data_IF_196547215955
#
_entry.id   IF_196547215955
#
_cell.length_a   1.000
_cell.length_b   1.000
_cell.length_c   1.000
_cell.angle_alpha   90.00
_cell.angle_beta   90.00
_cell.angle_gamma   90.00
#
_symmetry.space_group_name_H-M   'P 1'
#
loop_
_entity.id
_entity.type
_entity.pdbx_description
1 polymer ?
#
# COMPACT_ATOMS: atom_id res chain seq x y z
N UNK A 1 20.07 5.78 -20.50
CA UNK A 1 18.25 6.90 -20.90
C UNK A 1 18.78 6.78 -21.95
N UNK A 2 17.87 6.75 -22.67
CA UNK A 2 17.75 7.57 -24.31
C UNK A 2 18.09 9.21 -24.33
N UNK A 3 19.01 9.32 -24.98
CA UNK A 3 19.86 10.73 -24.89
C UNK A 3 20.21 11.39 -23.81
N UNK A 4 20.79 10.39 -23.34
CA UNK A 4 21.20 10.82 -21.56
C UNK A 4 21.71 11.95 -21.56
N UNK A 5 22.52 12.84 -22.84
CA UNK A 5 23.11 14.33 -22.76
C UNK A 5 21.85 15.19 -22.59
N UNK A 6 21.24 14.99 -23.07
CA UNK A 6 19.68 15.82 -23.32
C UNK A 6 19.13 15.72 -21.50
N UNK A 7 18.76 14.67 -21.28
CA UNK A 7 18.15 14.26 -19.88
C UNK A 7 18.83 14.87 -18.91
N UNK A 8 20.54 14.86 -19.09
CA UNK A 8 21.30 15.45 -17.97
C UNK A 8 21.16 16.68 -18.02
N UNK A 9 20.87 17.35 -19.21
CA UNK A 9 20.57 18.82 -19.26
C UNK A 9 19.65 19.37 -18.94
N UNK A 10 18.71 18.33 -18.75
CA UNK A 10 17.35 19.34 -18.35
C UNK A 10 17.62 18.87 -16.79
N UNK A 11 18.07 17.82 -15.92
CA UNK A 11 18.37 17.64 -14.34
C UNK A 11 19.38 18.32 -14.24
N UNK A 12 20.12 19.06 -14.60
CA UNK A 12 20.64 20.34 -13.97
C UNK A 12 19.89 21.21 -13.98
N UNK A 13 18.72 21.89 -14.45
CA UNK A 13 17.83 22.74 -14.10
C UNK A 13 16.88 22.84 -13.27
N UNK A 14 16.94 21.57 -12.53
CA UNK A 14 16.04 20.90 -11.39
C UNK A 14 16.33 21.03 -10.34
N UNK A 15 15.55 21.54 -9.07
CA UNK A 15 16.21 20.55 -7.73
C UNK A 15 16.44 19.59 -7.66
N UNK A 16 17.31 19.34 -6.55
CA UNK A 16 17.72 18.23 -6.14
C UNK A 16 16.62 16.87 -6.09
N UNK A 17 15.35 17.48 -5.07
CA UNK A 17 14.22 17.04 -5.03
C UNK A 17 13.33 16.23 -6.28
N UNK A 18 13.64 17.31 -6.94
CA UNK A 18 12.73 16.48 -8.12
C UNK A 18 13.72 15.67 -9.33
N UNK A 19 15.07 16.14 -9.14
CA UNK A 19 15.94 15.01 -9.53
C UNK A 19 15.78 13.52 -9.00
N UNK A 20 15.56 13.57 -7.99
CA UNK A 20 15.64 12.03 -7.53
C UNK A 20 13.74 12.12 -8.02
N UNK A 21 13.41 12.43 -8.03
CA UNK A 21 12.03 11.96 -8.93
C UNK A 21 12.26 11.46 -10.20
N UNK A 22 12.78 12.53 -10.87
CA UNK A 22 12.99 12.36 -12.68
C UNK A 22 13.85 11.55 -13.26
N UNK A 23 14.55 11.44 -12.73
CA UNK A 23 16.03 10.55 -13.17
C UNK A 23 15.54 8.79 -12.88
N UNK A 24 14.73 8.33 -11.94
CA UNK A 24 14.24 6.81 -12.93
C UNK A 24 13.14 7.00 -13.48
N UNK A 25 12.37 8.58 -13.33
CA UNK A 25 11.12 7.89 -14.83
C UNK A 25 12.35 7.93 -16.02
N UNK A 26 13.30 8.66 -15.97
CA UNK A 26 14.09 8.61 -17.91
C UNK A 26 14.75 7.51 -17.58
N UNK A 27 15.17 6.64 -16.61
CA UNK A 27 15.85 5.58 -16.57
C UNK A 27 14.59 4.23 -16.92
N UNK A 28 13.82 4.06 -16.80
CA UNK A 28 12.46 3.18 -17.21
C UNK A 28 11.88 3.69 -18.26
N UNK A 29 11.81 5.18 -19.09
CA UNK A 29 11.41 5.40 -19.82
C UNK A 29 12.37 5.22 -21.36
N UNK A 30 13.11 4.54 -20.86
CA UNK A 30 14.72 4.41 -22.25
C UNK A 30 13.91 3.37 -22.73
N UNK A 31 13.34 1.97 -22.32
CA UNK A 31 12.90 1.04 -22.72
C UNK A 31 11.72 1.32 -24.29
N UNK A 32 10.55 2.20 -23.75
CA UNK A 32 9.64 2.63 -24.59
C UNK A 32 10.34 3.89 -25.71
N UNK A 33 11.35 4.87 -25.36
CA UNK A 33 12.00 5.48 -25.84
C UNK A 33 12.88 4.91 -27.22
N UNK A 34 13.47 3.72 -26.69
CA UNK A 34 14.01 2.99 -27.62
C UNK A 34 13.47 2.05 -28.76
N UNK A 35 11.65 1.72 -27.84
CA UNK A 35 11.32 1.17 -28.87
C UNK A 35 10.25 1.98 -29.97
N UNK A 36 10.19 3.36 -29.65
CA UNK A 36 9.68 4.04 -30.51
C UNK A 36 10.63 4.96 -31.18
N UNK A 37 12.01 5.05 -30.58
CA UNK A 37 13.47 5.57 -31.42
C UNK A 37 13.24 7.05 -31.05
N UNK A 38 12.58 7.28 -30.62
CA UNK A 38 12.09 8.77 -30.12
C UNK A 38 12.12 9.14 -28.81
N UNK A 39 12.64 10.71 -28.63
CA UNK A 39 12.75 10.98 -26.71
C UNK A 39 10.71 11.57 -26.53
N UNK A 40 10.77 11.10 -25.09
CA UNK A 40 9.16 11.80 -25.02
C UNK A 40 8.94 12.98 -25.60
N UNK A 41 9.90 13.89 -25.79
CA UNK A 41 9.56 15.37 -25.98
C UNK A 41 8.70 15.17 -27.74
N UNK A 42 9.15 13.98 -27.89
CA UNK A 42 8.21 13.59 -29.70
C UNK A 42 7.43 12.44 -29.99
N UNK A 43 6.90 12.08 -28.39
CA UNK A 43 5.47 11.46 -28.18
C UNK A 43 4.59 12.06 -28.35
N UNK A 44 3.90 11.37 -28.87
CA UNK A 44 1.77 11.34 -29.43
C UNK A 44 1.62 11.42 -27.19
N UNK A 45 0.35 11.96 -27.39
CA UNK A 45 -0.49 11.92 -26.38
C UNK A 45 -0.81 10.18 -25.95
N UNK A 46 -0.99 9.23 -27.09
CA UNK A 46 -0.83 8.10 -26.83
C UNK A 46 0.20 7.38 -26.27
N UNK A 47 1.22 7.77 -26.96
CA UNK A 47 2.49 7.20 -26.12
C UNK A 47 3.18 7.50 -25.14
N UNK A 48 2.42 8.49 -24.68
CA UNK A 48 2.73 9.78 -23.19
C UNK A 48 2.12 8.42 -22.25
N UNK A 49 0.85 8.00 -22.67
CA UNK A 49 -0.44 7.00 -21.85
C UNK A 49 0.35 5.48 -21.99
N UNK A 50 0.76 5.28 -23.08
CA UNK A 50 1.55 3.86 -22.83
C UNK A 50 2.66 3.58 -22.00
N UNK A 51 3.39 4.63 -21.67
CA UNK A 51 4.78 5.14 -21.11
C UNK A 51 4.20 4.95 -19.83
N UNK A 52 3.55 5.81 -19.10
CA UNK A 52 2.93 6.03 -18.00
C UNK A 52 2.23 4.13 -17.56
N UNK A 53 1.49 3.70 -18.47
CA UNK A 53 1.12 2.35 -18.31
C UNK A 53 2.18 1.51 -17.75
N UNK A 54 2.98 1.73 -18.11
CA UNK A 54 4.55 0.82 -18.60
C UNK A 54 5.14 1.13 -16.97
N UNK A 55 4.57 1.83 -16.45
CA UNK A 55 5.16 2.21 -14.68
C UNK A 55 4.39 1.45 -14.15
N UNK A 56 3.45 0.86 -13.86
CA UNK A 56 2.71 -0.27 -12.97
C UNK A 56 1.77 0.58 -11.88
N UNK A 57 1.75 1.68 -12.45
CA UNK A 57 1.34 2.63 -11.13
C UNK A 57 -0.17 2.17 -10.33
N UNK A 58 -0.34 2.25 -9.01
CA UNK A 58 -1.63 1.98 -8.52
C UNK A 58 -2.07 2.60 -7.85
N UNK A 59 -2.02 4.22 -7.80
CA UNK A 59 -2.75 5.17 -7.42
C UNK A 59 -3.04 6.62 -8.59
N UNK A 60 -4.18 6.88 -8.96
CA UNK A 60 -4.92 8.20 -9.33
C UNK A 60 -3.16 8.89 -9.43
N UNK A 61 -3.14 9.20 -8.01
CA UNK A 61 -2.13 10.55 -7.69
C UNK A 61 -0.70 9.77 -8.23
N UNK A 62 0.16 8.81 -8.01
CA UNK A 62 1.46 8.68 -8.86
C UNK A 62 0.75 8.87 -10.42
N UNK A 63 0.21 8.32 -10.92
CA UNK A 63 0.09 8.57 -12.38
C UNK A 63 -0.08 10.27 -12.47
N UNK A 64 -0.89 10.71 -11.85
CA UNK A 64 -1.07 12.34 -12.51
C UNK A 64 0.34 13.18 -12.31
N UNK A 65 1.03 12.33 -10.93
CA UNK A 65 2.70 13.08 -10.91
C UNK A 65 3.19 12.72 -11.34
N UNK A 66 3.21 11.48 -12.41
CA UNK A 66 4.29 10.85 -13.75
C UNK A 66 3.96 12.30 -14.61
N UNK A 67 2.84 12.02 -15.09
CA UNK A 67 2.19 12.93 -15.98
C UNK A 67 2.87 14.67 -15.87
N UNK A 68 2.93 14.73 -14.53
CA UNK A 68 3.02 16.31 -14.32
C UNK A 68 4.78 16.50 -14.52
N UNK A 69 6.05 15.53 -14.38
CA UNK A 69 6.83 15.10 -14.28
C UNK A 69 7.15 15.25 -15.87
N UNK A 70 6.70 14.30 -16.59
CA UNK A 70 6.76 13.99 -18.14
C UNK A 70 6.19 15.68 -18.70
N UNK A 71 5.27 16.36 -18.63
CA UNK A 71 4.89 17.53 -18.82
C UNK A 71 5.85 18.74 -18.86
N UNK A 72 5.96 18.85 -17.21
CA UNK A 72 7.62 19.59 -17.44
C UNK A 72 8.63 19.73 -18.12
N UNK A 73 9.00 18.05 -18.48
CA UNK A 73 10.13 18.04 -19.35
C UNK A 73 9.63 18.23 -20.97
N UNK A 74 8.49 18.06 -21.15
CA UNK A 74 8.47 18.18 -22.74
C UNK A 74 8.15 19.58 -22.67
N UNK A 75 7.81 20.69 -21.63
CA UNK A 75 7.97 22.06 -21.71
C UNK A 75 9.33 22.81 -21.88
N UNK A 76 10.10 22.06 -21.21
CA UNK A 76 11.55 22.41 -21.14
C UNK A 76 12.28 22.25 -22.31
N UNK A 77 11.52 20.95 -22.99
CA UNK A 77 12.72 20.77 -24.45
C UNK A 77 12.02 21.21 -25.64
N UNK A 78 10.61 21.71 -25.78
CA UNK A 78 10.23 22.86 -26.09
C UNK A 78 10.44 24.24 -26.53
N UNK A 79 10.70 24.55 -25.10
CA UNK A 79 11.41 25.91 -25.00
C UNK A 79 12.92 25.91 -25.28
N UNK A 80 13.67 24.94 -25.36
CA UNK A 80 14.84 25.19 -26.17
C UNK A 80 14.87 24.23 -27.38
N UNK A 81 13.90 24.62 -28.27
CA UNK A 81 13.79 23.96 -29.46
C UNK A 81 13.98 22.73 -30.11
N UNK A 82 13.91 21.60 -28.92
CA UNK A 82 14.43 20.06 -29.27
C UNK A 82 13.38 19.50 -29.80
N UNK A 83 12.29 19.73 -29.53
CA UNK A 83 10.95 19.03 -29.84
C UNK A 83 10.81 19.53 -31.61
N UNK A 84 10.16 18.56 -32.17
CA UNK A 84 10.00 18.71 -34.08
C UNK A 84 8.37 19.31 -33.54
N UNK A 85 7.98 19.75 -32.30
CA UNK A 85 6.38 19.88 -32.41
C UNK A 85 6.44 20.97 -31.57
N UNK A 86 5.51 22.72 -31.10
CA UNK A 86 5.51 23.79 -30.41
C UNK A 86 4.32 23.26 -29.64
N UNK A 87 3.84 22.13 -29.64
CA UNK A 87 2.78 21.54 -28.33
C UNK A 87 3.19 20.79 -27.53
N UNK A 88 2.67 20.51 -26.40
CA UNK A 88 2.85 19.54 -25.45
C UNK A 88 1.88 18.62 -25.24
N UNK A 89 1.75 17.84 -26.31
CA UNK A 89 0.60 16.62 -26.09
C UNK A 89 0.19 15.67 -24.47
N UNK A 90 1.24 16.31 -23.43
CA UNK A 90 0.98 15.43 -22.43
C UNK A 90 -0.37 16.50 -21.62
N UNK A 91 -0.17 17.54 -21.84
CA UNK A 91 -1.39 18.42 -22.01
C UNK A 91 -2.36 18.43 -22.04
N UNK A 92 -2.43 17.45 -22.88
CA UNK A 92 -4.15 17.26 -24.06
C UNK A 92 -4.85 16.00 -23.45
N UNK A 93 -3.94 14.71 -22.74
CA UNK A 93 -4.72 13.79 -21.58
C UNK A 93 -5.55 14.42 -20.86
N UNK A 94 -7.10 13.62 -20.58
CA UNK A 94 -8.36 13.67 -20.09
C UNK A 94 -7.81 12.96 -18.84
N UNK A 95 -8.81 13.06 -17.88
CA UNK A 95 -8.47 12.66 -16.59
C UNK A 95 -9.08 11.12 -16.26
N UNK A 96 -10.06 10.69 -17.63
CA UNK A 96 -10.59 9.65 -17.76
C UNK A 96 -8.72 8.67 -18.47
N UNK A 97 -8.99 9.21 -19.45
CA UNK A 97 -7.32 8.12 -19.55
C UNK A 97 -6.16 8.19 -18.74
N UNK A 98 -6.34 9.16 -17.99
CA UNK A 98 -5.73 8.78 -16.77
C UNK A 98 -6.24 7.61 -15.98
N UNK A 99 -7.39 7.20 -15.43
CA UNK A 99 -7.79 6.33 -14.20
C UNK A 99 -7.64 5.00 -15.52
N UNK A 100 -7.66 4.82 -16.98
CA UNK A 100 -7.26 3.66 -17.75
C UNK A 100 -5.98 3.38 -17.74
N UNK A 101 -4.70 4.12 -17.29
CA UNK A 101 -3.92 4.31 -16.97
C UNK A 101 -3.53 2.87 -15.58
N UNK A 102 -4.25 3.09 -14.86
CA UNK A 102 -4.33 1.98 -13.85
C UNK A 102 -4.54 0.45 -13.89
N UNK A 103 -4.92 0.48 -15.31
CA UNK A 103 -5.85 -1.15 -15.41
C UNK A 103 -7.04 -2.18 -14.47
N UNK A 104 -6.88 -2.86 -14.76
CA UNK A 104 -7.50 -4.05 -13.32
C UNK A 104 -6.62 -4.47 -12.69
N UNK A 105 -5.84 -4.03 -11.60
CA UNK A 105 -5.24 -4.81 -10.57
C UNK A 105 -6.15 -4.93 -9.21
N UNK A 106 -5.29 -5.94 -8.59
CA UNK A 106 -6.00 -6.34 -7.06
C UNK A 106 -4.76 -5.54 -6.36
N UNK A 107 -5.72 -4.70 -5.62
CA UNK A 107 -4.89 -3.92 -4.77
C UNK A 107 -5.46 -4.12 -3.38
N UNK A 108 -6.96 -4.97 -2.98
CA UNK A 108 -7.12 -4.86 -1.93
C UNK A 108 -7.51 -6.68 -1.59
N UNK A 109 -7.61 -6.74 -0.34
CA UNK A 109 -8.24 -8.87 -0.35
C UNK A 109 -9.37 -8.26 0.49
N UNK A 110 -10.13 -9.43 0.41
CA UNK A 110 -11.36 -9.72 0.62
C UNK A 110 -11.27 -9.91 2.18
N UNK A 111 -12.29 -9.79 3.42
CA UNK A 111 -12.19 -10.68 4.42
C UNK A 111 -11.97 -11.90 4.68
N UNK A 112 -13.00 -12.74 3.93
CA UNK A 112 -12.97 -13.94 3.52
C UNK A 112 -11.14 -14.67 2.98
N UNK A 113 -10.66 -13.60 2.02
CA UNK A 113 -9.36 -14.06 1.65
C UNK A 113 -7.63 -13.60 2.52
N UNK A 114 -8.58 -12.68 3.49
CA UNK A 114 -7.57 -12.86 5.08
C UNK A 114 -7.37 -13.82 5.58
N UNK A 115 -8.78 -14.35 5.89
CA UNK A 115 -9.30 -15.93 6.61
C UNK A 115 -8.32 -16.87 5.46
N UNK A 116 -8.92 -16.75 4.56
CA UNK A 116 -7.60 -18.01 4.02
C UNK A 116 -6.39 -17.66 4.46
N UNK A 117 -5.91 -16.28 3.61
CA UNK A 117 -4.50 -16.47 3.87
C UNK A 117 -3.87 -16.60 5.06
N UNK A 118 -4.63 -16.44 6.17
CA UNK A 118 -4.25 -16.79 7.48
C UNK A 118 -4.21 -18.50 8.00
N UNK A 119 -5.19 -18.88 7.43
CA UNK A 119 -4.91 -20.66 7.66
C UNK A 119 -4.21 -20.97 6.73
N UNK A 120 -3.16 -20.26 5.47
CA UNK A 120 -2.22 -21.02 4.93
C UNK A 120 -0.96 -20.56 5.41
N UNK A 121 -0.66 -19.45 6.05
CA UNK A 121 0.59 -18.92 7.12
C UNK A 121 0.42 -19.79 8.19
N UNK A 122 2.05 -20.35 8.38
CA UNK A 122 2.48 -21.49 9.10
C UNK A 122 2.48 -19.80 10.59
N UNK A 123 3.38 -18.83 10.32
CA UNK A 123 4.06 -17.82 11.72
C UNK A 123 2.90 -17.26 11.84
N UNK A 124 2.75 -17.39 13.63
CA UNK A 124 1.64 -16.19 14.00
C UNK A 124 1.82 -15.06 13.89
N UNK A 125 3.57 -14.42 13.78
CA UNK A 125 4.06 -13.35 13.47
C UNK A 125 3.38 -12.44 12.41
N UNK A 126 3.48 -13.31 10.93
CA UNK A 126 2.93 -13.10 9.87
C UNK A 126 1.36 -12.92 9.54
N UNK A 127 0.78 -13.63 9.99
CA UNK A 127 -0.83 -13.42 10.44
C UNK A 127 -1.02 -12.79 11.03
N UNK A 128 -0.29 -12.19 12.48
CA UNK A 128 -0.60 -11.08 13.17
C UNK A 128 -0.35 -9.80 12.88
N UNK A 129 0.78 -9.77 11.73
CA UNK A 129 0.86 -8.42 11.05
C UNK A 129 -0.28 -7.92 10.10
N UNK A 130 -0.28 -9.17 9.39
CA UNK A 130 -1.37 -9.14 8.63
C UNK A 130 -3.14 -8.71 8.98
N UNK A 131 -3.43 -9.21 10.24
CA UNK A 131 -4.84 -9.15 10.44
C UNK A 131 -4.39 -7.51 10.90
N UNK A 132 -3.57 -7.20 12.60
CA UNK A 132 -3.46 -6.24 12.77
C UNK A 132 -3.58 -5.30 12.05
N UNK A 133 -3.21 -4.61 10.95
CA UNK A 133 -3.08 -4.28 9.48
C UNK A 133 -4.41 -3.74 9.05
N UNK A 134 -5.24 -5.31 8.52
CA UNK A 134 -6.43 -4.89 8.35
C UNK A 134 -7.13 -4.21 9.09
N UNK A 135 -7.43 -4.56 10.34
CA UNK A 135 -7.95 -3.89 11.62
C UNK A 135 -7.77 -2.81 11.96
N UNK A 136 -6.66 -1.70 11.65
CA UNK A 136 -6.54 -0.75 11.48
C UNK A 136 -5.08 -0.23 12.45
N UNK A 137 -4.20 -1.14 12.89
CA UNK A 137 -3.45 -0.78 13.47
C UNK A 137 -2.24 -0.81 12.59
N UNK A 138 -1.67 0.40 12.79
CA UNK A 138 -0.61 1.18 11.59
C UNK A 138 0.44 1.99 12.39
N UNK A 139 0.14 2.94 12.58
CA UNK A 139 1.01 3.85 13.08
C UNK A 139 2.05 4.65 12.18
N UNK A 140 2.31 5.49 12.61
CA UNK A 140 3.85 6.06 11.80
C UNK A 140 4.90 5.12 11.89
N UNK A 141 5.06 5.09 10.83
CA UNK A 141 6.22 4.16 10.27
C UNK A 141 6.04 2.90 10.91
N UNK A 142 5.12 1.98 11.33
CA UNK A 142 4.62 0.98 11.37
C UNK A 142 4.52 1.51 13.51
N UNK A 143 4.52 1.70 13.92
CA UNK A 143 4.75 2.20 15.47
C UNK A 143 3.94 1.30 16.42
N UNK A 144 2.85 1.96 15.76
CA UNK A 144 1.93 0.59 16.43
C UNK A 144 2.22 -0.90 16.70
N UNK A 145 2.34 -0.92 15.76
CA UNK A 145 2.72 -2.31 15.43
C UNK A 145 3.87 -3.16 16.41
N UNK A 146 4.97 -2.36 16.10
CA UNK A 146 6.41 -2.47 16.77
C UNK A 146 6.03 -2.32 17.94
N UNK A 147 5.11 -1.42 18.76
CA UNK A 147 5.24 -1.18 20.26
C UNK A 147 4.33 -2.03 20.64
N UNK A 148 3.11 -2.71 20.13
CA UNK A 148 2.30 -3.47 20.62
C UNK A 148 3.03 -4.74 21.18
N UNK A 149 2.16 -5.02 22.64
CA UNK A 149 2.81 -5.95 23.67
C UNK A 149 1.90 -6.72 23.75
N UNK A 150 2.19 -8.05 24.28
CA UNK A 150 1.55 -9.24 25.24
C UNK A 150 0.56 -8.37 26.07
N UNK A 151 1.19 -8.15 27.19
CA UNK A 151 0.00 -7.19 28.00
C UNK A 151 -1.06 -6.15 27.30
N UNK A 152 0.00 -5.66 26.69
CA UNK A 152 -1.83 -4.69 26.18
C UNK A 152 -2.43 -5.60 25.13
N UNK A 153 -2.46 -6.57 24.59
CA UNK A 153 -3.42 -7.56 24.02
C UNK A 153 -4.33 -8.22 25.19
N UNK A 154 -3.68 -9.19 26.38
CA UNK A 154 -4.12 -9.84 27.35
C UNK A 154 -5.01 -8.53 27.73
N UNK A 155 -4.98 -7.36 28.05
CA UNK A 155 -5.53 -5.95 28.49
C UNK A 155 -6.58 -5.53 27.92
N UNK A 156 -6.20 -6.14 26.51
CA UNK A 156 -7.60 -5.62 25.63
C UNK A 156 -8.61 -6.60 25.65
N UNK A 157 -8.12 -8.18 25.62
CA UNK A 157 -9.35 -9.13 25.76
C UNK A 157 -10.19 -9.18 26.90
N UNK A 158 -9.74 -8.64 27.96
CA UNK A 158 -10.67 -8.51 29.21
C UNK A 158 -11.15 -6.99 29.37
N UNK A 159 -10.97 -6.47 27.75
CA UNK A 159 -11.89 -4.96 27.88
C UNK A 159 -12.14 -4.56 27.04
N UNK A 160 -13.54 -5.52 26.36
CA UNK A 160 -14.04 -5.78 25.36
C UNK A 160 -13.28 -5.31 24.11
N UNK A 161 -12.28 -5.43 23.90
CA UNK A 161 -11.10 -6.21 22.81
C UNK A 161 -10.56 -5.00 21.56
N UNK A 162 -10.65 -3.88 23.31
CA UNK A 162 -9.92 -2.34 22.88
C UNK A 162 -8.56 -2.24 23.20
N UNK A 163 -7.98 -2.31 22.12
CA UNK A 163 -6.50 -2.30 21.90
C UNK A 163 -5.56 -0.46 22.46
N UNK A 164 -4.79 -0.21 23.25
CA UNK A 164 -4.00 0.70 23.81
C UNK A 164 -3.19 0.80 22.72
N UNK A 165 -3.02 1.68 21.94
CA UNK A 165 -1.90 1.73 20.55
C UNK A 165 -0.93 2.97 20.52
N UNK A 166 0.63 2.69 20.85
CA UNK A 166 1.83 4.12 20.78
C UNK A 166 2.09 4.10 19.29
N UNK A 167 1.72 5.48 18.80
CA UNK A 167 2.12 6.11 17.73
C UNK A 167 2.82 7.32 18.14
N UNK A 168 4.71 6.98 17.19
CA UNK A 168 5.51 7.76 17.76
C UNK A 168 5.51 9.14 17.49
N UNK A 169 4.77 9.52 16.70
CA UNK A 169 4.36 10.90 16.92
C UNK A 169 2.52 11.76 17.23
N UNK A 170 2.09 10.66 17.51
CA UNK A 170 0.80 11.05 17.88
C UNK A 170 0.21 10.63 18.82
N UNK A 171 1.26 9.79 19.69
CA UNK A 171 1.01 9.54 21.15
C UNK A 171 -0.16 8.23 20.97
N UNK A 172 -0.90 7.82 22.25
CA UNK A 172 -1.57 6.52 22.59
C UNK A 172 -3.16 7.04 21.90
N UNK A 173 -3.45 6.13 21.37
CA UNK A 173 -4.73 5.89 20.85
C UNK A 173 -5.73 4.84 21.29
N UNK A 174 -7.04 4.53 21.64
CA UNK A 174 -7.62 3.24 21.71
C UNK A 174 -8.31 2.66 20.39
N UNK A 175 -8.27 1.36 20.06
CA UNK A 175 -8.91 0.95 18.14
C UNK A 175 -9.77 -0.44 19.09
N UNK A 176 -11.01 -0.74 18.73
CA UNK A 176 -11.78 -1.76 18.72
C UNK A 176 -11.24 -3.01 17.47
N UNK A 177 -11.07 -4.07 18.56
CA UNK A 177 -10.27 -5.13 17.54
C UNK A 177 -11.38 -6.66 17.73
N UNK A 178 -11.36 -7.20 16.32
CA UNK A 178 -12.13 -8.42 16.70
C UNK A 178 -11.50 -9.31 18.07
N UNK A 179 -11.86 -10.56 18.25
CA UNK A 179 -11.50 -11.15 19.21
C UNK A 179 -10.53 -12.36 18.78
N UNK A 180 -10.44 -12.88 17.64
CA UNK A 180 -9.48 -13.28 16.64
C UNK A 180 -8.37 -12.51 16.09
N UNK A 181 -8.29 -11.22 15.98
CA UNK A 181 -7.48 -10.48 15.94
C UNK A 181 -6.20 -10.46 17.40
N UNK A 182 -7.24 -10.54 18.38
CA UNK A 182 -6.69 -10.30 19.68
C UNK A 182 -5.75 -11.94 20.17
N UNK A 183 -6.26 -13.13 20.03
CA UNK A 183 -6.04 -14.54 19.64
C UNK A 183 -4.51 -14.46 18.84
N UNK A 184 -4.72 -14.44 17.70
CA UNK A 184 -3.32 -14.41 16.28
C UNK A 184 -2.86 -13.74 17.37
N UNK A 185 -2.64 -12.12 17.80
CA UNK A 185 -1.81 -11.51 17.97
C UNK A 185 -0.85 -12.10 19.57
N UNK A 186 -1.72 -12.47 20.44
CA UNK A 186 -1.09 -13.06 21.49
C UNK A 186 -0.39 -14.40 21.30
N UNK A 187 -1.00 -14.68 20.21
CA UNK A 187 -0.11 -16.14 19.63
C UNK A 187 1.18 -16.12 19.14
N UNK A 188 1.41 -14.93 18.22
CA UNK A 188 2.48 -14.06 17.79
C UNK A 188 3.55 -13.35 19.29
N UNK A 189 2.98 -13.16 20.07
CA UNK A 189 4.16 -12.75 21.07
C UNK A 189 4.57 -13.94 21.43
N UNK A 190 3.58 -14.88 21.75
CA UNK A 190 4.15 -16.67 22.51
C UNK A 190 5.20 -17.20 21.60
N UNK A 191 5.48 -16.98 20.30
CA UNK A 191 6.04 -17.57 19.18
C UNK A 191 7.64 -16.91 19.62
N UNK A 192 8.37 -18.66 19.63
CA UNK A 192 9.89 -18.42 19.90
C UNK A 192 10.69 -18.76 18.84
N UNK A 193 10.02 -19.32 17.30
CA UNK A 193 10.82 -19.71 16.26
C UNK A 193 9.73 -19.47 15.02
N UNK A 194 10.40 -18.43 13.97
CA UNK A 194 9.70 -18.26 12.66
C UNK A 194 10.31 -19.23 11.92
N UNK A 195 9.53 -19.94 11.06
CA UNK A 195 9.66 -20.93 9.71
C UNK A 195 10.15 -19.77 8.56
N UNK A 196 11.09 -20.04 8.12
CA UNK A 196 11.46 -19.02 7.14
C UNK A 196 10.70 -18.95 5.86
N UNK A 197 10.21 -18.31 5.20
CA UNK A 197 9.37 -18.17 4.19
C UNK A 197 7.97 -18.79 4.58
N UNK A 198 7.58 -18.86 5.41
CA UNK A 198 6.12 -19.55 5.77
C UNK A 198 6.34 -20.86 5.96
N UNK A 199 7.44 -21.57 6.37
CA UNK A 199 7.70 -22.77 5.65
C UNK A 199 8.16 -23.45 4.63
N UNK A 200 8.18 -22.46 3.60
CA UNK A 200 8.69 -22.82 2.13
C UNK A 200 10.12 -22.52 1.99
N UNK A 201 10.75 -22.45 2.77
CA UNK A 201 12.30 -22.26 2.84
C UNK A 201 12.64 -23.88 2.20
N UNK A 202 13.74 -23.37 1.18
CA UNK A 202 14.52 -24.38 0.45
C UNK A 202 15.75 -24.81 0.85
N UNK A 203 16.41 -23.60 2.07
CA UNK A 203 17.87 -23.98 2.68
C UNK A 203 18.26 -24.96 3.69
N UNK A 204 18.87 -24.91 4.10
CA UNK A 204 19.66 -25.65 5.29
C UNK A 204 18.64 -25.25 6.37
N UNK A 205 18.92 -24.03 6.47
CA UNK A 205 18.04 -23.38 7.17
C UNK A 205 16.50 -23.41 7.01
N UNK A 206 15.50 -23.95 7.88
CA UNK A 206 14.30 -23.25 7.41
C UNK A 206 13.53 -23.12 8.48
N UNK A 207 14.47 -22.40 9.76
CA UNK A 207 13.44 -22.13 10.71
C UNK A 207 14.92 -21.02 11.44
N UNK A 208 14.30 -19.81 12.62
CA UNK A 208 15.33 -19.06 12.99
C UNK A 208 14.33 -18.70 14.58
N UNK A 209 15.44 -18.86 15.36
CA UNK A 209 15.10 -18.07 16.84
C UNK A 209 14.27 -16.85 16.93
N UNK A 210 13.45 -16.76 17.46
CA UNK A 210 13.13 -14.64 17.62
C UNK A 210 13.67 -14.41 19.04
N UNK A 211 13.68 -13.31 18.86
CA UNK A 211 14.34 -12.64 20.32
C UNK A 211 13.42 -12.46 21.14
N UNK A 212 13.67 -13.12 22.78
CA UNK A 212 12.62 -13.02 23.55
C UNK A 212 12.56 -11.66 24.71
N UNK A 213 11.05 -11.49 24.02
CA UNK A 213 11.04 -10.24 24.45
C UNK A 213 9.04 -10.41 24.20
N UNK A 214 8.32 -9.02 25.13
CA UNK A 214 7.26 -9.34 24.99
C UNK A 214 6.20 -8.65 24.01
N UNK A 215 7.17 -8.24 22.92
CA UNK A 215 6.24 -7.96 21.60
C UNK A 215 5.76 -9.02 20.55
N UNK A 216 4.54 -8.14 20.64
CA UNK A 216 3.82 -8.95 19.24
C UNK A 216 4.54 -9.16 17.92
N UNK A 217 5.51 -8.14 17.63
CA UNK A 217 6.02 -8.26 16.52
C UNK A 217 7.91 -8.44 17.46
N UNK A 218 8.56 -9.52 17.01
CA UNK A 218 9.85 -9.95 17.42
C UNK A 218 11.17 -9.74 16.12
N UNK A 219 12.40 -9.22 16.34
CA UNK A 219 13.26 -9.23 15.46
C UNK A 219 13.75 -10.62 15.73
N UNK A 220 14.21 -11.47 14.18
CA UNK A 220 14.86 -12.71 14.03
C UNK A 220 15.94 -12.66 15.08
N UNK A 221 16.44 -13.69 15.81
CA UNK A 221 17.93 -13.75 16.71
C UNK A 221 19.10 -13.97 15.81
N UNK A 222 20.20 -12.23 15.67
CA UNK A 222 21.64 -12.68 15.12
C UNK A 222 22.13 -12.36 16.01
N UNK A 223 23.08 -12.55 15.83
CA UNK A 223 24.61 -12.48 17.10
C UNK A 223 25.22 -10.73 16.95
N UNK A 224 24.37 -9.48 16.21
CA UNK A 224 24.52 -8.60 16.50
C UNK A 224 23.30 -7.92 16.82
N UNK A 225 22.34 -8.10 16.82
CA UNK A 225 20.95 -7.65 17.65
C UNK A 225 20.43 -7.72 18.93
N UNK A 226 20.52 -6.32 19.65
CA UNK A 226 20.13 -6.49 20.79
C UNK A 226 18.38 -6.81 21.33
N UNK A 227 18.10 -7.14 22.25
CA UNK A 227 16.69 -8.31 22.75
C UNK A 227 15.96 -6.66 22.73
N UNK A 228 15.54 -5.75 22.17
CA UNK A 228 14.80 -5.05 21.92
C UNK A 228 13.60 -4.64 20.81
N UNK A 229 12.72 -3.79 20.97
CA UNK A 229 11.62 -3.80 19.63
C UNK A 229 12.35 -3.84 18.81
N UNK A 230 11.40 -4.54 17.55
CA UNK A 230 11.84 -4.55 15.98
C UNK A 230 12.12 -3.26 15.06
N UNK A 231 13.19 -3.49 14.15
CA UNK A 231 12.76 -2.15 13.27
C UNK A 231 11.66 -2.20 12.38
N UNK A 232 11.42 -1.39 12.17
CA UNK A 232 10.33 -1.14 10.77
C UNK A 232 10.72 -2.05 9.78
N UNK A 233 11.81 -2.32 8.91
CA UNK A 233 12.07 -3.07 7.86
C UNK A 233 11.77 -4.81 8.21
N UNK A 234 11.23 -5.04 9.79
CA UNK A 234 10.99 -6.24 9.93
C UNK A 234 9.24 -6.43 9.31
N UNK A 235 8.28 -5.51 9.63
CA UNK A 235 7.28 -5.41 9.35
C UNK A 235 7.07 -5.54 7.49
N UNK A 236 8.44 -4.68 6.72
CA UNK A 236 8.43 -4.41 5.51
C UNK A 236 8.79 -5.74 4.80
N UNK A 237 9.66 -6.43 5.24
CA UNK A 237 9.72 -7.75 4.87
C UNK A 237 9.02 -8.93 5.35
N UNK A 238 8.18 -8.85 6.43
CA UNK A 238 6.92 -9.75 6.68
C UNK A 238 6.19 -9.88 5.41
N UNK A 239 5.80 -8.45 4.96
CA UNK A 239 4.75 -8.15 4.07
C UNK A 239 5.07 -8.88 3.05
N UNK A 240 6.31 -8.28 2.26
CA UNK A 240 7.46 -9.07 0.98
C UNK A 240 7.13 -10.55 1.27
N UNK A 241 7.50 -11.22 2.22
CA UNK A 241 7.70 -12.71 2.38
C UNK A 241 5.98 -12.95 1.77
N UNK A 242 4.95 -12.58 2.57
CA UNK A 242 3.49 -12.59 2.47
C UNK A 242 2.98 -12.13 1.16
N UNK A 243 3.65 -11.38 0.69
CA UNK A 243 2.99 -11.07 -0.68
C UNK A 243 3.88 -12.06 -2.18
N UNK A 244 4.70 -12.47 -1.80
CA UNK A 244 5.82 -13.76 -2.23
C UNK A 244 4.85 -14.96 -2.51
N UNK A 245 4.55 -15.10 -1.28
CA UNK A 245 3.72 -16.57 -0.64
C UNK A 245 2.61 -16.97 -1.44
N UNK A 246 1.52 -15.62 -1.40
CA UNK A 246 0.08 -15.65 -2.43
C UNK A 246 0.50 -15.07 -3.39
N UNK A 247 1.56 -14.65 -4.29
CA UNK A 247 2.12 -13.67 -5.09
C UNK A 247 0.85 -13.10 -5.78
N UNK A 248 1.04 -11.88 -4.59
CA UNK A 248 -0.41 -10.80 -4.52
C UNK A 248 0.64 -9.26 -4.27
N UNK A 249 1.26 -8.94 -6.10
CA UNK A 249 2.24 -7.91 -6.30
C UNK A 249 1.97 -6.77 -5.87
N UNK A 250 0.89 -6.25 -5.70
CA UNK A 250 0.71 -5.46 -4.67
C UNK A 250 0.19 -4.87 -3.27
N UNK A 251 0.28 -5.84 -2.74
CA UNK A 251 0.03 -6.19 -1.30
C UNK A 251 0.92 -5.12 -0.39
N UNK A 252 0.74 -4.33 0.48
CA UNK A 252 1.37 -3.49 0.96
C UNK A 252 0.80 -3.05 2.35
N UNK A 253 1.48 -2.30 3.31
CA UNK A 253 1.05 -2.10 4.75
C UNK A 253 0.08 -1.17 4.35
N UNK A 254 -0.38 -0.18 3.64
CA UNK A 254 -0.94 0.58 3.25
C UNK A 254 -2.68 -0.26 2.63
N UNK A 255 -2.46 -0.91 1.52
CA UNK A 255 -2.98 -1.76 1.05
C UNK A 255 -4.10 -2.58 1.96
N UNK A 256 -3.43 -3.11 2.97
CA UNK A 256 -3.97 -4.15 3.67
C UNK A 256 -4.86 -3.14 4.64
N UNK A 257 -4.40 -2.37 5.22
CA UNK A 257 -5.54 -1.16 6.12
C UNK A 257 -6.52 -0.64 5.31
N UNK A 258 -6.38 -0.23 4.17
CA UNK A 258 -7.06 -0.06 3.01
C UNK A 258 -8.54 -0.76 2.79
N UNK A 259 -7.83 -2.50 2.81
CA UNK A 259 -8.90 -3.33 2.91
C UNK A 259 -9.54 -3.42 3.82
N UNK A 260 -8.81 -3.47 5.36
CA UNK A 260 -9.92 -3.31 6.17
C UNK A 260 -11.03 -1.96 6.22
N UNK A 261 -10.96 -1.08 6.08
CA UNK A 261 -11.68 0.17 5.54
C UNK A 261 -12.61 -0.16 4.40
N UNK A 262 -11.99 -0.69 3.60
CA UNK A 262 -13.34 -1.47 2.35
C UNK A 262 -14.05 -2.26 2.72
N UNK A 263 -13.52 -3.31 3.79
CA UNK A 263 -14.49 -4.13 4.52
C UNK A 263 -15.81 -3.58 5.01
N UNK A 264 -15.28 -3.03 6.46
CA UNK A 264 -16.09 -1.85 6.81
C UNK A 264 -17.00 -1.25 6.05
N UNK A 265 -16.36 -0.82 4.72
CA UNK A 265 -17.32 0.26 3.83
C UNK A 265 -18.84 -0.98 3.19
N UNK A 266 -18.35 -1.69 2.90
CA UNK A 266 -18.93 -2.83 2.68
C UNK A 266 -20.10 -3.70 3.66
N UNK A 267 -19.92 -3.44 4.67
CA UNK A 267 -20.68 -3.58 6.01
C UNK A 267 -21.78 -2.66 6.19
N UNK A 268 -21.13 -1.30 6.20
CA UNK A 268 -22.14 -0.27 6.48
C UNK A 268 -22.94 -0.32 4.81
N UNK A 269 -22.53 -0.45 3.66
CA UNK A 269 -23.62 -0.75 2.71
C UNK A 269 -24.91 -1.99 2.39
N UNK A 270 -24.16 -2.62 3.41
CA UNK A 270 -25.46 -3.52 3.81
C UNK A 270 -26.43 -2.92 4.79
N UNK A 271 -26.12 -2.48 5.81
CA UNK A 271 -26.51 -1.35 6.42
C UNK A 271 -27.67 -0.60 6.23
N UNK A 272 -26.92 0.21 4.79
CA UNK A 272 -27.82 1.81 4.76
C UNK A 272 -28.19 1.57 3.11
N UNK A 273 -27.51 0.81 2.36
CA UNK A 273 -27.88 0.70 0.78
C UNK A 273 -26.80 1.45 -0.18
N UNK A 274 -25.86 2.12 0.21
CA UNK A 274 -25.11 3.12 -0.44
C UNK A 274 -23.76 3.90 0.26
N UNK A 275 -23.15 4.20 -0.67
CA UNK A 275 -21.64 4.41 0.19
C UNK A 275 -21.44 6.40 0.02
N UNK A 276 -22.03 6.63 0.84
CA UNK A 276 -22.23 8.24 0.74
C UNK A 276 -20.81 8.89 1.58
N UNK A 277 -20.12 10.11 2.11
CA UNK A 277 -19.55 10.69 3.00
C UNK A 277 -20.29 10.56 4.43
N UNK A 278 -21.29 9.95 4.61
CA UNK A 278 -21.40 9.75 6.40
C UNK A 278 -20.61 7.74 6.33
N UNK A 279 -20.93 7.81 5.05
CA UNK A 279 -20.24 5.96 5.42
C UNK A 279 -18.55 6.58 5.72
N UNK A 280 -17.91 7.03 4.95
CA UNK A 280 -16.65 7.69 5.17
C UNK A 280 -15.98 8.27 6.22
N UNK A 281 -17.07 9.12 6.70
CA UNK A 281 -17.02 9.44 8.05
C UNK A 281 -17.23 8.40 9.40
N UNK A 282 -17.78 7.30 9.30
CA UNK A 282 -18.25 6.49 10.11
C UNK A 282 -16.85 5.29 9.84
N UNK A 283 -16.66 5.74 9.20
CA UNK A 283 -15.00 4.34 8.87
C UNK A 283 -13.59 5.47 9.85
N UNK A 284 -13.78 6.71 9.48
CA UNK A 284 -13.14 7.59 10.02
C UNK A 284 -13.14 7.37 11.85
N UNK A 285 -13.97 6.96 12.08
CA UNK A 285 -14.71 7.24 13.52
C UNK A 285 -14.31 5.37 13.93
N UNK A 286 -14.69 4.46 13.10
CA UNK A 286 -14.77 3.28 13.60
C UNK A 286 -13.47 3.22 13.95
N UNK A 287 -12.15 3.32 13.35
CA UNK A 287 -10.79 3.28 13.25
C UNK A 287 -10.37 3.95 13.88
N UNK A 288 -10.63 5.17 14.34
CA UNK A 288 -10.26 6.45 14.89
C UNK A 288 -8.90 6.30 14.30
N UNK A 289 -9.21 7.26 13.22
CA UNK A 289 -8.00 7.76 12.18
C UNK A 289 -7.63 9.06 13.00
N UNK A 290 -6.50 9.18 13.04
CA UNK A 290 -6.13 10.69 13.30
C UNK A 290 -6.05 11.51 11.96
N UNK A 291 -6.89 12.06 11.68
CA UNK A 291 -6.79 12.88 10.64
C UNK A 291 -7.23 14.62 10.64
N UNK A 292 -6.16 15.45 9.97
CA UNK A 292 -6.10 17.01 10.36
C UNK A 292 -7.39 17.64 9.70
N UNK A 293 -7.99 17.29 9.00
CA UNK A 293 -9.30 17.49 8.53
C UNK A 293 -9.91 16.18 8.04
N UNK A 294 -11.30 15.67 9.12
CA UNK A 294 -12.30 14.82 8.34
C UNK A 294 -12.91 15.09 7.10
N UNK A 295 -13.14 16.28 6.89
CA UNK A 295 -13.52 16.56 5.19
C UNK A 295 -12.38 16.29 3.91
N UNK A 296 -10.94 16.41 4.59
CA UNK A 296 -10.23 16.28 3.44
C UNK A 296 -9.66 14.70 3.57
N UNK A 297 -9.87 14.19 4.46
CA UNK A 297 -9.82 12.69 5.03
C UNK A 297 -10.90 11.59 4.01
N UNK A 298 -11.72 12.50 3.81
CA UNK A 298 -13.04 11.59 3.41
C UNK A 298 -12.85 12.16 2.14
N UNK A 299 -12.81 13.02 1.31
CA UNK A 299 -12.04 13.49 -0.21
C UNK A 299 -11.02 12.08 -0.49
N UNK A 300 -9.99 12.22 0.34
CA UNK A 300 -8.87 10.73 -0.16
C UNK A 300 -9.69 9.56 0.00
N UNK A 301 -10.36 9.29 0.77
CA UNK A 301 -11.59 7.96 0.73
C UNK A 301 -12.03 7.63 -0.34
N UNK A 302 -12.97 8.96 -1.11
CA UNK A 302 -13.94 8.20 -2.28
C UNK A 302 -12.60 7.79 -3.57
N UNK A 303 -11.72 8.11 -3.46
CA UNK A 303 -10.81 6.88 -4.72
C UNK A 303 -10.72 5.04 -3.89
N UNK A 304 -11.06 4.98 -2.93
CA UNK A 304 -11.03 3.69 -2.80
C UNK A 304 -12.43 3.52 -1.75
N UNK A 305 -13.13 3.98 -1.50
CA UNK A 305 -14.00 3.52 -0.77
C UNK A 305 -15.27 4.21 -1.20
N UNK A 306 -15.61 3.69 -2.51
CA UNK A 306 -17.08 3.78 -3.46
C UNK A 306 -17.99 2.69 -3.76
N UNK A 307 -18.63 2.43 -3.99
CA UNK A 307 -19.65 1.52 -4.42
C UNK A 307 -19.21 0.44 -5.38
N UNK A 308 -18.49 1.06 -6.66
CA UNK A 308 -17.81 0.12 -7.53
C UNK A 308 -16.61 -0.79 -6.70
N UNK A 309 -15.95 -0.10 -6.16
CA UNK A 309 -14.62 -0.64 -5.14
C UNK A 309 -15.50 -2.03 -4.64
N UNK A 310 -16.81 -1.80 -3.68
CA UNK A 310 -17.25 -2.57 -2.97
C UNK A 310 -17.88 -3.64 -3.44
N UNK A 311 -18.41 -3.17 -4.69
CA UNK A 311 -18.73 -4.42 -5.58
C UNK A 311 -17.88 -5.31 -6.70
N UNK A 312 -17.13 -4.93 -7.02
CA UNK A 312 -15.84 -5.16 -7.54
C UNK A 312 -15.39 -6.40 -6.35
N UNK A 313 -15.02 -5.90 -4.67
CA UNK A 313 -14.04 -6.82 -4.21
C UNK A 313 -15.17 -7.89 -3.63
N UNK A 314 -16.32 -7.14 -3.18
CA UNK A 314 -17.66 -8.08 -2.22
C UNK A 314 -18.57 -8.48 -3.46
N UNK A 315 -18.53 -8.70 -4.20
CA UNK A 315 -19.64 -9.42 -5.57
C UNK A 315 -20.13 -10.33 -4.85
N UNK A 316 -19.51 -11.44 -4.43
CA UNK A 316 -19.71 -12.64 -4.15
C UNK A 316 -20.46 -12.48 -3.21
N UNK A 317 -20.05 -11.62 -2.00
CA UNK A 317 -20.85 -11.95 -0.63
C UNK A 317 -22.42 -11.30 -0.53
N UNK A 318 -22.18 -10.10 -1.68
CA UNK A 318 -23.41 -9.29 -1.85
C UNK A 318 -24.31 -10.05 -2.87
N UNK A 319 -23.85 -11.18 -3.10
CA UNK A 319 -24.59 -11.82 -4.65
C UNK A 319 -24.98 -11.30 -6.03
N UNK A 320 -23.46 -10.73 -6.16
CA UNK A 320 -23.54 -10.30 -7.31
C UNK A 320 -23.09 -10.93 -8.15
N UNK A 321 -24.06 -11.78 -9.10
CA UNK A 321 -23.15 -12.86 -9.87
C UNK A 321 -22.98 -11.54 -10.78
N UNK A 322 -21.32 -12.24 -11.27
CA UNK A 322 -20.52 -11.63 -12.38
C UNK A 322 -21.96 -11.82 -14.02
N UNK A 323 -22.31 -10.70 -14.39
CA UNK A 323 -23.30 -10.64 -15.31
C UNK A 323 -21.50 -10.11 -16.02
N UNK A 324 -20.97 -11.90 -16.46
CA UNK A 324 -20.19 -11.63 -17.33
C UNK A 324 -20.36 -10.88 -18.70
N UNK A 325 -19.91 -9.95 -19.05
CA UNK A 325 -20.16 -9.63 -20.71
C UNK A 325 -19.57 -10.08 -21.47
#
# INVERSE_FOLDING_TARGET
MFNSEIKEKYLDTLSEGMVMQMRPIFAKAEITETLYNKDIYDFTSMQILELIRSFDQTTIGSVRRTLALLSLYIDWAISYKLSKGLTNLARTISEEELYECLGDKKLYITYSELEEMENQLVNYQSKAVLRLLFEGVSGLAHSELLSLTKKQVEDAMLNGNVLTLYDSKHGERKLKVSSECLVIALNAAQETKYKLKNGKAKGQTKEVFLVENDYVVKTKRTSNKGDGQASKFVITNLITDISEFFKINFLTPNTIVRSGHLYRAYQLYKEKGVIDNSVRYQIIDDFNLRVKSKYRAVYSMQDYINEEEVNKYYAEELGLKETTI
#
